data_IF_988226110363
#
_entry.id   IF_988226110363
#
_cell.length_a   1.000
_cell.length_b   1.000
_cell.length_c   1.000
_cell.angle_alpha   90.00
_cell.angle_beta   90.00
_cell.angle_gamma   90.00
#
_symmetry.space_group_name_H-M   'P 1'
#
loop_
_entity.id
_entity.type
_entity.pdbx_description
1 polymer ?
#
# COMPACT_ATOMS: atom_id res chain seq x y z
N UNK A 1 -43.41 -4.65 13.16
CA UNK A 1 -42.17 -5.61 12.45
C UNK A 1 -42.40 -4.80 10.92
N UNK A 2 -41.12 -4.21 10.69
CA UNK A 2 -40.95 -3.36 9.80
C UNK A 2 -41.05 -4.33 8.44
N UNK A 3 -41.75 -3.93 7.32
CA UNK A 3 -42.16 -4.45 6.46
C UNK A 3 -40.83 -5.26 5.66
N UNK A 4 -40.91 -6.59 5.28
CA UNK A 4 -39.30 -7.34 4.88
C UNK A 4 -38.83 -6.54 3.77
N UNK A 5 -39.21 -5.47 3.19
CA UNK A 5 -38.94 -4.62 1.67
C UNK A 5 -38.04 -3.96 2.10
N UNK A 6 -38.20 -2.75 3.52
CA UNK A 6 -37.74 -1.89 3.78
C UNK A 6 -36.34 -2.06 4.33
N UNK A 7 -36.61 -3.49 5.52
CA UNK A 7 -35.83 -4.13 5.85
C UNK A 7 -34.33 -4.67 5.23
N UNK A 8 -34.57 -4.77 3.93
CA UNK A 8 -33.42 -5.30 2.79
C UNK A 8 -33.08 -4.08 2.39
N UNK A 9 -33.46 -3.07 2.30
CA UNK A 9 -33.09 -1.78 1.73
C UNK A 9 -32.12 -1.67 2.20
N UNK A 10 -32.24 -1.29 3.67
CA UNK A 10 -31.82 -0.82 5.00
C UNK A 10 -30.26 -1.64 4.91
N UNK A 11 -30.39 -2.80 4.91
CA UNK A 11 -29.24 -3.78 4.73
C UNK A 11 -28.61 -3.45 3.32
N UNK A 12 -28.84 -3.43 2.48
CA UNK A 12 -28.35 -3.11 1.24
C UNK A 12 -27.32 -1.81 1.12
N UNK A 13 -27.92 -0.66 1.53
CA UNK A 13 -26.80 0.22 1.78
C UNK A 13 -25.71 0.76 2.71
N UNK A 14 -26.17 0.09 4.20
CA UNK A 14 -25.07 -0.77 4.84
C UNK A 14 -24.03 -1.34 4.24
N UNK A 15 -24.39 -2.33 3.49
CA UNK A 15 -23.14 -3.42 3.15
C UNK A 15 -22.65 -2.25 2.06
N UNK A 16 -22.85 -1.76 1.30
CA UNK A 16 -22.38 -0.76 -0.14
C UNK A 16 -21.67 -0.24 0.81
N UNK A 17 -22.23 0.81 1.81
CA UNK A 17 -21.16 1.79 2.67
C UNK A 17 -20.20 1.29 3.08
N UNK A 18 -20.21 -0.61 3.45
CA UNK A 18 -19.01 -0.89 4.08
C UNK A 18 -17.67 -1.47 3.28
N UNK A 19 -18.56 -1.58 1.88
CA UNK A 19 -17.77 -2.22 0.72
C UNK A 19 -16.93 -1.33 0.32
N UNK A 20 -17.19 0.25 0.17
CA UNK A 20 -16.80 1.34 -0.38
C UNK A 20 -15.91 2.01 0.82
N UNK A 21 -16.06 1.78 1.75
CA UNK A 21 -14.78 2.28 2.99
C UNK A 21 -13.70 1.08 3.52
N UNK A 22 -14.42 -0.48 2.93
CA UNK A 22 -13.27 -1.48 2.64
C UNK A 22 -12.55 -0.93 1.79
N UNK A 23 -12.94 -0.77 0.64
CA UNK A 23 -12.04 -0.52 -0.96
C UNK A 23 -11.11 0.62 -0.95
N UNK A 24 -11.79 2.01 -0.28
CA UNK A 24 -10.92 2.78 -0.07
C UNK A 24 -9.81 2.67 0.93
N UNK A 25 -9.84 2.18 2.26
CA UNK A 25 -8.72 1.51 2.97
C UNK A 25 -7.76 0.77 2.25
N UNK A 26 -8.37 -0.33 1.59
CA UNK A 26 -7.44 -0.98 0.89
C UNK A 26 -6.73 -0.47 0.04
N UNK A 27 -7.10 0.38 -1.07
CA UNK A 27 -5.99 1.66 -1.90
C UNK A 27 -5.20 2.27 -1.35
N UNK A 28 -5.87 2.61 -0.01
CA UNK A 28 -5.34 3.45 0.69
C UNK A 28 -3.52 3.04 1.00
N UNK A 29 -4.20 1.47 1.84
CA UNK A 29 -2.70 0.58 2.28
C UNK A 29 -2.16 0.44 0.70
N UNK A 30 -2.46 0.21 -0.28
CA UNK A 30 -1.81 -0.49 -1.40
C UNK A 30 -0.67 0.70 -2.21
N UNK A 31 -1.12 2.00 -2.09
CA UNK A 31 -0.48 2.85 -2.28
C UNK A 31 0.37 3.56 -1.49
N UNK A 32 0.12 2.98 0.08
CA UNK A 32 1.43 3.53 1.35
C UNK A 32 2.43 2.45 1.36
N UNK A 33 1.84 1.17 0.89
CA UNK A 33 2.93 0.55 0.68
C UNK A 33 4.17 0.12 -0.39
N UNK A 34 3.24 0.95 -1.26
CA UNK A 34 4.36 0.66 -2.48
C UNK A 34 5.38 1.84 -2.11
N UNK A 35 4.58 3.11 -2.15
CA UNK A 35 5.35 4.13 -1.82
C UNK A 35 6.59 3.70 -1.08
N UNK A 36 6.54 3.09 0.48
CA UNK A 36 7.32 2.76 1.59
C UNK A 36 8.16 2.01 1.14
N UNK A 37 8.10 1.13 0.06
CA UNK A 37 8.88 0.16 -0.56
C UNK A 37 9.97 0.93 -1.32
N UNK A 38 9.10 1.40 -2.03
CA UNK A 38 10.34 2.49 -3.36
C UNK A 38 11.20 3.27 -2.38
N UNK A 39 10.75 4.21 -1.45
CA UNK A 39 11.38 4.93 -1.04
C UNK A 39 12.26 3.73 0.19
N UNK A 40 11.87 2.97 0.81
CA UNK A 40 13.01 2.09 1.17
C UNK A 40 14.63 1.55 0.29
N UNK A 41 14.02 1.36 -1.07
CA UNK A 41 14.77 1.41 -2.49
C UNK A 41 15.73 1.99 -2.51
N UNK A 42 15.24 3.20 -2.82
CA UNK A 42 15.42 4.33 -3.18
C UNK A 42 16.98 4.77 -2.40
N UNK A 43 16.21 4.91 -1.21
CA UNK A 43 17.34 4.90 -0.02
C UNK A 43 18.57 4.13 0.06
N UNK A 44 18.32 2.64 -0.51
CA UNK A 44 19.45 1.78 -0.10
C UNK A 44 20.45 2.48 -1.59
N UNK A 45 19.81 2.87 -3.13
CA UNK A 45 20.44 2.95 -4.26
C UNK A 45 21.50 4.26 -3.92
N UNK A 46 20.77 5.39 -3.11
CA UNK A 46 21.24 6.45 -2.64
C UNK A 46 22.62 6.30 -1.74
N UNK A 47 22.50 5.40 -1.34
CA UNK A 47 23.68 4.85 -0.18
C UNK A 47 24.38 4.66 -0.98
N UNK A 48 24.41 3.49 -1.58
CA UNK A 48 25.08 3.26 -2.84
C UNK A 48 25.81 3.61 -4.07
N UNK A 49 25.45 4.96 -4.58
CA UNK A 49 25.95 5.96 -5.25
C UNK A 49 26.50 6.78 -4.45
N UNK A 50 26.55 7.19 -2.53
CA UNK A 50 27.01 8.11 -2.14
C UNK A 50 28.92 6.80 -2.08
N UNK A 51 28.40 5.65 -2.01
CA UNK A 51 29.99 5.01 -1.49
C UNK A 51 30.26 4.83 -2.84
N UNK A 52 30.36 4.36 -4.22
CA UNK A 52 30.66 4.63 -5.32
C UNK A 52 31.40 5.56 -5.71
N UNK A 53 31.00 7.16 -5.80
CA UNK A 53 31.37 8.39 -5.94
C UNK A 53 32.44 8.25 -4.83
N UNK A 54 32.46 8.20 -4.25
CA UNK A 54 33.97 8.13 -2.63
C UNK A 54 34.61 7.29 -3.41
N UNK A 55 34.83 6.18 -3.55
CA UNK A 55 35.66 4.44 -4.15
C UNK A 55 35.66 5.09 -5.27
N UNK A 56 35.31 5.18 -6.37
CA UNK A 56 35.49 5.84 -7.79
C UNK A 56 36.77 7.08 -7.84
N UNK A 57 36.64 7.82 -6.67
CA UNK A 57 37.19 8.88 -6.68
C UNK A 57 39.30 8.61 -6.01
N UNK A 58 38.89 7.34 -4.92
CA UNK A 58 40.14 6.80 -3.89
C UNK A 58 40.83 5.88 -5.20
N UNK A 59 40.12 4.97 -5.85
CA UNK A 59 40.78 3.49 -6.14
C UNK A 59 41.53 4.45 -7.26
N UNK A 60 42.61 3.78 -7.52
CA UNK A 60 43.53 4.25 -7.73
C UNK A 60 43.53 3.37 -9.27
N UNK A 61 43.82 4.36 -10.60
CA UNK A 61 43.89 3.20 -12.00
C UNK A 61 44.98 2.24 -11.98
N UNK A 62 46.32 2.66 -11.24
CA UNK A 62 47.21 1.46 -11.55
C UNK A 62 46.72 0.17 -10.75
N UNK A 63 45.49 0.09 -9.75
CA UNK A 63 44.86 -0.78 -9.55
C UNK A 63 44.39 -2.07 -10.21
N UNK A 64 43.95 -1.66 -11.16
CA UNK A 64 43.53 -2.93 -12.37
C UNK A 64 45.02 -3.08 -13.61
N UNK A 65 45.91 -2.37 -13.03
CA UNK A 65 47.37 -2.57 -13.70
C UNK A 65 48.23 -3.63 -13.83
N UNK A 66 48.42 -3.27 -12.21
CA UNK A 66 49.49 -3.69 -11.22
C UNK A 66 48.98 -4.45 -10.57
N UNK A 67 48.19 -5.47 -10.24
CA UNK A 67 47.57 -6.10 -9.70
C UNK A 67 46.74 -7.15 -10.33
N UNK A 68 47.37 -8.48 -10.45
CA UNK A 68 46.94 -9.45 -11.23
C UNK A 68 46.96 -10.84 -10.29
N UNK A 69 48.11 -11.31 -8.77
CA UNK A 69 47.50 -11.75 -8.62
C UNK A 69 48.18 -12.42 -6.73
N UNK A 70 47.67 -13.08 -6.51
CA UNK A 70 48.36 -13.08 -4.79
C UNK A 70 49.73 -12.46 -4.17
N UNK A 71 50.78 -12.86 -5.59
CA UNK A 71 51.61 -12.16 -5.06
C UNK A 71 51.87 -10.37 -5.23
N UNK A 72 50.84 -9.57 -5.94
CA UNK A 72 50.59 -8.46 -5.66
C UNK A 72 50.21 -7.58 -4.33
N UNK A 73 49.59 -8.35 -3.33
CA UNK A 73 49.32 -8.35 -2.02
C UNK A 73 49.96 -7.23 -1.59
N UNK A 74 51.25 -7.49 -1.34
CA UNK A 74 52.57 -6.41 -0.91
C UNK A 74 52.84 -5.13 -1.71
N UNK A 75 52.36 -5.18 -2.93
CA UNK A 75 52.45 -3.58 -3.51
C UNK A 75 51.49 -2.49 -2.88
N UNK A 76 52.57 -1.72 -2.71
CA UNK A 76 51.35 -0.66 -1.91
C UNK A 76 50.26 0.07 -2.67
N UNK A 77 49.94 0.23 -4.03
CA UNK A 77 49.32 -0.01 -4.39
C UNK A 77 47.48 -0.41 -3.82
N UNK A 78 47.51 -1.99 -4.09
CA UNK A 78 47.17 -3.11 -3.14
C UNK A 78 46.44 -2.81 -1.93
N UNK A 79 47.38 -2.38 -1.12
CA UNK A 79 47.38 -1.91 0.17
C UNK A 79 46.40 -0.45 0.25
N UNK A 80 46.40 -0.38 0.08
CA UNK A 80 46.04 1.54 0.08
C UNK A 80 44.86 0.69 -0.28
N UNK A 81 44.16 0.26 -1.34
CA UNK A 81 43.10 0.22 -2.13
C UNK A 81 42.39 -0.44 -0.81
N UNK A 82 43.03 -1.65 -0.22
CA UNK A 82 42.23 -2.44 0.47
C UNK A 82 41.91 -2.08 1.53
N UNK A 83 42.64 -1.24 2.43
CA UNK A 83 42.60 -0.24 3.63
C UNK A 83 41.40 0.84 3.03
N UNK A 84 41.16 1.54 2.07
CA UNK A 84 39.99 1.76 1.74
C UNK A 84 38.53 1.30 1.88
N UNK A 85 38.61 0.23 1.04
CA UNK A 85 37.75 -1.10 0.86
C UNK A 85 37.47 -1.59 2.12
N UNK A 86 38.10 -1.98 2.92
CA UNK A 86 38.12 -2.41 4.31
C UNK A 86 37.21 -1.12 5.24
N UNK A 87 37.85 0.35 5.13
CA UNK A 87 36.99 1.45 5.84
C UNK A 87 35.51 1.44 5.75
N UNK A 88 35.39 1.39 4.60
CA UNK A 88 34.06 1.54 4.24
C UNK A 88 33.00 0.85 4.34
N UNK A 89 33.51 -0.40 4.15
CA UNK A 89 32.80 -1.84 4.42
C UNK A 89 32.25 -1.43 5.93
N UNK A 90 33.07 -1.41 6.94
CA UNK A 90 33.16 -0.97 8.51
C UNK A 90 32.45 0.14 8.82
N UNK A 91 32.74 0.96 7.75
CA UNK A 91 32.16 2.05 8.19
C UNK A 91 30.08 2.34 8.07
N UNK A 92 30.41 1.59 6.86
CA UNK A 92 29.12 1.69 6.11
C UNK A 92 28.20 0.56 6.17
N UNK A 93 28.79 -0.54 7.46
CA UNK A 93 27.59 -1.90 7.17
C UNK A 93 27.85 -2.73 5.95
N UNK A 94 29.08 -2.74 5.03
CA UNK A 94 28.64 -3.42 4.28
C UNK A 94 28.89 -4.95 4.36
N UNK A 95 28.40 -5.89 3.89
CA UNK A 95 28.41 -7.45 3.33
C UNK A 95 29.84 -7.60 2.83
N UNK A 96 29.38 -7.03 1.44
CA UNK A 96 30.97 -7.06 0.51
C UNK A 96 30.93 -5.78 0.04
N UNK A 97 32.06 -5.50 -0.61
CA UNK A 97 33.08 -4.69 -1.19
C UNK A 97 34.23 -5.30 -1.66
N UNK A 98 34.28 -5.28 -3.59
CA UNK A 98 35.43 -5.70 -4.36
C UNK A 98 35.33 -5.51 -5.41
N UNK A 99 36.67 -4.60 -5.50
CA UNK A 99 36.97 -4.18 -7.37
C UNK A 99 37.10 -5.76 -8.37
N UNK A 100 36.77 -5.77 -9.67
CA UNK A 100 36.86 -6.91 -10.43
C UNK A 100 37.58 -5.90 -11.61
N UNK A 101 37.89 -7.40 -12.50
CA UNK A 101 38.49 -6.30 -13.99
C UNK A 101 38.27 -7.31 -14.77
N UNK A 102 38.49 -7.34 -16.08
CA UNK A 102 38.51 -8.77 -16.86
C UNK A 102 40.12 -9.03 -17.03
N UNK A 103 40.17 -10.16 -17.15
CA UNK A 103 41.79 -10.73 -17.27
C UNK A 103 42.62 -10.80 -18.65
N UNK A 104 43.61 -11.02 -19.00
CA UNK A 104 44.35 -11.58 -20.56
C UNK A 104 43.23 -12.39 -21.12
N UNK A 105 42.91 -13.33 -20.55
CA UNK A 105 42.21 -14.63 -21.00
C UNK A 105 40.59 -14.17 -21.29
N UNK A 106 40.36 -13.17 -20.80
CA UNK A 106 39.11 -12.31 -20.84
C UNK A 106 37.87 -12.66 -19.88
N UNK A 107 38.43 -13.61 -18.66
CA UNK A 107 38.05 -14.13 -17.39
C UNK A 107 37.83 -13.38 -16.37
N UNK A 108 36.52 -12.48 -16.37
CA UNK A 108 36.33 -12.01 -15.14
C UNK A 108 37.28 -12.31 -13.64
N UNK A 109 37.62 -11.56 -13.40
CA UNK A 109 38.78 -11.63 -12.13
C UNK A 109 38.64 -10.94 -10.83
N UNK A 110 38.60 -10.51 -9.40
CA UNK A 110 38.86 -9.93 -8.36
C UNK A 110 40.15 -9.26 -8.51
N UNK A 111 39.89 -7.97 -8.35
CA UNK A 111 41.50 -7.32 -8.18
C UNK A 111 41.49 -6.95 -6.39
N UNK A 112 41.05 -6.52 -5.60
CA UNK A 112 41.01 -6.49 -4.32
C UNK A 112 39.58 -6.63 -3.55
N UNK A 113 39.40 -7.22 -2.64
CA UNK A 113 38.64 -7.77 -1.87
C UNK A 113 38.49 -6.80 -0.10
N UNK A 114 36.95 -6.31 0.13
CA UNK A 114 37.28 -5.54 1.16
C UNK A 114 37.07 -6.15 2.50
N UNK A 115 37.02 -7.47 2.07
CA UNK A 115 37.02 -8.38 3.28
C UNK A 115 38.52 -8.48 4.28
N UNK A 116 38.78 -8.64 5.69
CA UNK A 116 39.98 -9.39 6.15
C UNK A 116 40.75 -10.62 6.10
N UNK A 117 41.36 -10.90 5.26
CA UNK A 117 41.87 -12.22 5.29
C UNK A 117 41.26 -13.41 6.55
N UNK A 118 41.24 -12.74 7.11
CA UNK A 118 40.66 -13.67 8.42
C UNK A 118 39.58 -14.45 8.46
N UNK A 119 38.69 -14.04 7.22
CA UNK A 119 36.93 -13.91 6.75
C UNK A 119 37.27 -15.64 6.01
N UNK A 120 38.45 -16.04 5.49
CA UNK A 120 38.63 -17.88 5.23
C UNK A 120 38.18 -17.55 3.98
N UNK A 121 37.47 -18.33 3.60
CA UNK A 121 36.74 -19.08 2.23
C UNK A 121 36.09 -17.67 1.67
N UNK A 122 35.48 -16.72 2.31
CA UNK A 122 34.72 -15.85 1.99
C UNK A 122 35.36 -14.60 1.54
N UNK A 123 36.83 -14.20 1.35
CA UNK A 123 37.62 -13.87 1.18
C UNK A 123 37.98 -14.54 -0.43
N UNK A 124 38.44 -13.25 -0.96
CA UNK A 124 38.56 -13.96 -2.59
C UNK A 124 39.94 -12.74 -2.55
N UNK A 125 41.03 -13.64 -3.70
CA UNK A 125 42.54 -13.19 -3.64
C UNK A 125 42.49 -12.37 -5.18
N UNK A 126 43.41 -12.02 -5.16
CA UNK A 126 43.61 -11.16 -6.60
C UNK A 126 44.39 -11.76 -7.65
N UNK A 127 43.12 -11.88 -8.74
CA UNK A 127 43.30 -13.53 -9.84
C UNK A 127 42.34 -14.38 -9.69
N UNK A 128 41.57 -14.75 -8.38
CA UNK A 128 40.53 -15.58 -8.13
C UNK A 128 39.36 -14.94 -9.72
N UNK A 129 39.00 -16.08 -9.71
CA UNK A 129 37.96 -15.99 -10.44
C UNK A 129 36.38 -15.17 -10.02
N UNK A 130 36.02 -14.45 -10.70
CA UNK A 130 34.43 -14.03 -10.16
C UNK A 130 32.84 -15.30 -10.56
N UNK A 131 32.32 -15.52 -10.06
CA UNK A 131 31.67 -16.46 -9.82
C UNK A 131 30.60 -16.36 -11.17
N UNK A 132 30.28 -17.16 -12.09
CA UNK A 132 29.61 -17.16 -13.24
C UNK A 132 28.09 -16.30 -13.04
N UNK A 133 27.54 -16.96 -11.71
CA UNK A 133 25.94 -16.04 -11.38
C UNK A 133 26.12 -14.79 -11.90
N UNK A 134 27.14 -13.51 -11.19
CA UNK A 134 27.65 -12.13 -11.27
C UNK A 134 28.04 -11.60 -12.15
N UNK A 135 28.68 -12.47 -13.59
CA UNK A 135 29.57 -11.96 -14.48
C UNK A 135 28.95 -11.67 -15.33
N UNK A 136 27.45 -11.34 -15.75
CA UNK A 136 26.43 -10.85 -16.35
C UNK A 136 25.94 -9.24 -16.18
N UNK A 137 26.18 -8.88 -14.20
CA UNK A 137 26.32 -7.61 -14.13
C UNK A 137 27.20 -6.93 -14.15
N UNK A 138 28.26 -7.37 -13.61
CA UNK A 138 29.61 -6.92 -13.73
C UNK A 138 29.98 -6.46 -15.76
N UNK A 139 30.24 -7.17 -16.47
CA UNK A 139 30.38 -6.79 -17.46
C UNK A 139 29.34 -5.65 -17.88
N UNK A 140 28.30 -5.43 -17.46
CA UNK A 140 27.18 -4.22 -18.01
C UNK A 140 28.04 -2.98 -16.89
N UNK A 141 28.83 -3.16 -15.75
CA UNK A 141 29.46 -2.28 -15.31
C UNK A 141 31.09 -2.21 -15.82
N UNK A 142 31.02 -2.82 -16.58
CA UNK A 142 32.78 -2.61 -17.39
C UNK A 142 31.99 -1.94 -19.14
N UNK A 143 30.67 -2.33 -19.20
CA UNK A 143 29.84 -1.33 -20.17
C UNK A 143 29.67 -0.25 -19.54
N UNK A 144 30.02 0.87 -19.14
CA UNK A 144 29.78 1.82 -18.12
C UNK A 144 28.54 2.04 -17.95
N UNK A 145 28.10 1.37 -17.43
CA UNK A 145 26.60 0.71 -16.91
C UNK A 145 26.47 1.13 -15.60
N UNK A 146 25.88 1.82 -14.39
CA UNK A 146 25.72 1.63 -12.87
C UNK A 146 24.27 0.50 -12.80
N UNK A 147 24.52 -0.93 -12.70
CA UNK A 147 23.48 -1.61 -12.12
C UNK A 147 23.20 -1.29 -11.03
N UNK A 148 21.89 -1.01 -11.02
CA UNK A 148 21.55 -0.63 -9.66
C UNK A 148 19.94 -1.83 -8.97
N UNK A 149 19.75 -2.80 -8.24
CA UNK A 149 18.71 -3.53 -8.56
C UNK A 149 17.58 -2.63 -8.18
N UNK A 150 16.56 -3.43 -8.80
CA UNK A 150 14.75 -2.74 -8.17
C UNK A 150 14.29 -2.84 -7.28
N UNK A 151 15.00 -4.10 -6.31
CA UNK A 151 14.09 -4.93 -5.60
C UNK A 151 15.67 -5.48 -4.66
N UNK A 152 14.76 -5.49 -3.58
CA UNK A 152 15.85 -6.44 -2.43
C UNK A 152 15.51 -7.93 -2.60
N UNK A 153 17.16 -8.86 -2.93
CA UNK A 153 17.09 -10.02 -3.02
C UNK A 153 17.24 -10.41 -1.89
N UNK A 154 16.14 -12.07 -1.63
CA UNK A 154 16.24 -12.41 -0.72
C UNK A 154 17.31 -13.76 -1.21
N UNK A 155 18.44 -13.75 -0.59
CA UNK A 155 19.03 -15.28 -0.75
C UNK A 155 19.36 -16.25 0.51
N UNK A 156 19.96 -16.97 0.35
CA UNK A 156 20.56 -18.17 1.73
C UNK A 156 21.13 -17.67 2.71
N UNK A 157 22.09 -16.44 2.13
CA UNK A 157 22.52 -15.47 3.15
C UNK A 157 21.86 -14.24 3.90
N UNK A 158 20.87 -14.08 3.50
CA UNK A 158 19.61 -13.02 4.08
C UNK A 158 19.39 -12.45 3.30
N UNK A 159 18.60 -10.79 3.45
CA UNK A 159 18.30 -10.05 2.33
C UNK A 159 19.28 -8.51 2.06
N UNK A 160 19.50 -9.17 0.42
CA UNK A 160 21.14 -8.18 0.44
C UNK A 160 20.32 -7.46 -0.75
N UNK A 161 21.07 -6.04 -0.96
CA UNK A 161 21.14 -5.23 -1.98
C UNK A 161 21.86 -5.06 -2.83
N UNK A 162 22.69 -5.90 -3.76
CA UNK A 162 23.34 -5.46 -4.71
C UNK A 162 23.97 -5.26 -6.10
N UNK A 163 24.60 -4.02 -5.91
CA UNK A 163 25.01 -2.81 -6.87
C UNK A 163 26.31 -3.20 -7.60
N UNK A 164 26.59 -3.14 -8.90
CA UNK A 164 27.79 -3.20 -9.85
C UNK A 164 27.55 -1.67 -10.24
N UNK A 165 29.07 -1.24 -10.10
CA UNK A 165 29.18 0.41 -10.31
C UNK A 165 30.66 0.54 -11.26
N UNK A 166 30.92 1.23 -12.21
CA UNK A 166 32.08 0.77 -12.98
C UNK A 166 32.90 2.01 -12.52
N UNK A 167 34.79 1.25 -12.07
CA UNK A 167 35.29 2.32 -11.79
C UNK A 167 36.38 2.96 -13.13
N UNK A 168 36.63 4.38 -12.76
CA UNK A 168 36.74 5.10 -13.85
C UNK A 168 38.60 5.32 -13.85
N UNK A 169 39.45 5.73 -14.56
CA UNK A 169 40.27 6.42 -14.62
C UNK A 169 40.26 8.02 -14.86
N UNK A 170 41.11 8.86 -14.60
CA UNK A 170 42.01 10.37 -14.72
C UNK A 170 40.91 10.93 -16.20
N UNK A 171 40.98 9.96 -17.16
CA UNK A 171 39.99 10.01 -18.32
C UNK A 171 39.10 9.95 -18.70
N UNK A 172 38.38 9.75 -17.65
CA UNK A 172 36.95 8.77 -17.88
C UNK A 172 36.55 7.27 -18.73
N UNK A 173 37.74 6.80 -18.91
CA UNK A 173 37.44 5.52 -19.02
C UNK A 173 37.37 4.40 -18.09
N UNK A 174 36.35 3.71 -18.84
CA UNK A 174 36.60 2.11 -17.72
C UNK A 174 37.34 1.56 -17.33
N UNK A 175 38.17 1.31 -15.86
CA UNK A 175 39.21 0.13 -15.96
C UNK A 175 38.67 -0.91 -15.55
N UNK A 176 37.38 -1.09 -14.46
CA UNK A 176 37.20 -1.80 -13.68
C UNK A 176 35.45 -1.81 -13.34
N UNK A 177 35.20 -2.44 -12.16
CA UNK A 177 34.30 -2.31 -11.65
C UNK A 177 33.87 -2.92 -10.39
N UNK A 178 33.33 -2.28 -9.59
CA UNK A 178 32.98 -2.36 -7.80
C UNK A 178 31.76 -3.03 -8.14
N UNK A 179 31.74 -3.87 -6.94
CA UNK A 179 30.84 -4.46 -6.36
C UNK A 179 30.66 -4.13 -5.44
N UNK A 180 29.40 -3.61 -4.64
CA UNK A 180 28.82 -3.25 -3.44
C UNK A 180 28.20 -4.17 -2.97
N UNK A 181 27.63 -4.93 -2.26
CA UNK A 181 26.58 -5.52 -1.52
C UNK A 181 26.45 -4.92 -0.08
N UNK A 182 25.27 -4.66 0.21
CA UNK A 182 24.86 -3.90 1.65
C UNK A 182 23.81 -5.11 2.31
N UNK A 183 24.04 -5.22 3.33
CA UNK A 183 22.88 -5.69 4.34
C UNK A 183 21.61 -5.43 4.33
N UNK A 184 20.96 -5.72 3.70
CA UNK A 184 19.02 -5.01 4.07
C UNK A 184 18.22 -5.48 5.07
N UNK A 185 18.94 -6.39 5.73
CA UNK A 185 18.00 -7.07 6.56
C UNK A 185 17.20 -6.42 7.64
N UNK A 186 18.13 -4.80 8.10
CA UNK A 186 17.41 -4.38 9.10
C UNK A 186 16.06 -3.49 8.59
N UNK A 187 16.37 -2.82 7.21
CA UNK A 187 15.51 -2.11 6.16
C UNK A 187 14.31 -3.05 6.15
N UNK A 188 14.19 -4.03 5.72
CA UNK A 188 13.46 -5.27 5.49
C UNK A 188 12.47 -5.11 6.37
N UNK A 189 13.10 -5.40 7.50
CA UNK A 189 12.32 -5.93 8.76
C UNK A 189 11.71 -5.23 9.48
N UNK A 190 12.13 -3.98 9.29
CA UNK A 190 11.22 -2.89 9.54
C UNK A 190 9.92 -2.57 8.67
N UNK A 191 10.13 -2.63 7.31
CA UNK A 191 9.41 -1.96 6.62
C UNK A 191 8.38 -3.87 6.69
N UNK A 192 8.79 -4.85 7.21
CA UNK A 192 7.67 -5.78 7.30
C UNK A 192 7.01 -5.67 8.59
N UNK A 193 7.53 -4.97 9.51
CA UNK A 193 6.99 -5.06 10.87
C UNK A 193 5.75 -3.41 10.41
N UNK A 194 6.10 -2.67 9.93
CA UNK A 194 5.37 -1.67 9.55
C UNK A 194 4.04 -2.21 8.92
N UNK A 195 4.62 -2.89 7.68
CA UNK A 195 3.50 -3.51 6.75
C UNK A 195 2.02 -4.50 7.65
N UNK A 196 2.60 -5.11 8.88
CA UNK A 196 1.60 -5.95 9.42
C UNK A 196 1.08 -4.89 10.46
N UNK A 197 1.71 -4.02 11.03
CA UNK A 197 0.84 -2.86 12.07
C UNK A 197 -0.17 -2.17 10.89
N UNK A 198 0.32 -1.56 9.83
CA UNK A 198 -0.51 -0.99 8.90
C UNK A 198 -1.43 -2.07 8.55
N UNK A 199 -1.57 -3.24 8.70
CA UNK A 199 -2.66 -4.45 7.77
C UNK A 199 -3.94 -4.41 8.97
N UNK A 200 -3.11 -4.39 10.42
CA UNK A 200 -3.77 -4.58 11.54
C UNK A 200 -4.64 -3.12 12.10
N UNK A 201 -4.26 -1.91 11.62
CA UNK A 201 -4.56 -0.68 11.77
C UNK A 201 -5.69 -0.73 10.76
N UNK A 202 -5.44 -0.76 9.15
CA UNK A 202 -6.60 -0.54 8.43
C UNK A 202 -7.77 -1.53 8.87
N UNK A 203 -7.40 -2.88 9.17
CA UNK A 203 -8.75 -3.99 9.70
C UNK A 203 -9.58 -3.35 10.70
N UNK A 204 -9.10 -2.41 11.99
CA UNK A 204 -9.37 -2.15 12.67
C UNK A 204 -10.15 -0.77 12.73
N UNK A 205 -9.76 0.01 11.73
CA UNK A 205 -10.55 1.16 10.81
C UNK A 205 -11.80 0.63 10.11
N UNK A 206 -11.56 -0.03 9.37
CA UNK A 206 -12.88 -1.18 8.74
C UNK A 206 -13.95 -1.66 9.95
N UNK A 207 -13.40 -2.04 11.33
CA UNK A 207 -14.32 -2.04 12.20
C UNK A 207 -15.28 -1.00 12.78
N UNK A 208 -14.47 -0.45 12.99
CA UNK A 208 -14.55 1.03 13.86
C UNK A 208 -15.73 1.81 12.72
N UNK A 209 -15.63 2.16 11.21
CA UNK A 209 -16.04 2.85 10.28
C UNK A 209 -17.32 2.41 10.36
N UNK A 210 -17.12 0.65 10.50
CA UNK A 210 -18.59 -0.11 10.08
C UNK A 210 -19.36 0.13 11.22
N UNK A 211 -19.22 0.42 11.94
CA UNK A 211 -19.60 0.13 13.52
C UNK A 211 -20.84 1.87 13.51
N UNK A 212 -20.04 2.88 13.51
CA UNK A 212 -20.49 3.79 13.55
C UNK A 212 -21.17 4.29 12.00
N UNK A 213 -20.82 3.44 10.68
CA UNK A 213 -21.96 3.58 9.76
C UNK A 213 -23.27 3.18 10.13
N UNK A 214 -22.98 1.91 10.82
CA UNK A 214 -24.06 1.19 11.53
C UNK A 214 -25.49 2.22 12.34
N UNK A 215 -24.50 2.46 13.68
CA UNK A 215 -25.12 3.23 14.32
C UNK A 215 -25.68 4.63 14.01
N UNK A 216 -25.08 5.60 12.87
CA UNK A 216 -25.47 7.02 12.42
C UNK A 216 -26.75 6.18 11.38
N UNK A 217 -26.80 5.24 10.51
CA UNK A 217 -27.62 4.83 9.38
C UNK A 217 -29.22 4.24 10.53
N UNK A 218 -28.90 3.73 11.38
CA UNK A 218 -29.86 3.54 12.75
C UNK A 218 -30.58 4.50 13.09
N UNK A 219 -30.35 5.95 13.05
CA UNK A 219 -30.57 6.81 14.13
C UNK A 219 -30.77 7.96 12.90
N UNK A 220 -30.58 7.95 11.80
CA UNK A 220 -31.06 9.15 11.11
C UNK A 220 -31.96 8.85 10.57
N UNK A 221 -32.09 7.20 9.56
CA UNK A 221 -32.80 6.77 8.81
C UNK A 221 -34.16 6.26 8.97
N UNK A 222 -33.96 5.86 10.38
CA UNK A 222 -35.40 4.96 11.28
C UNK A 222 -36.26 5.94 11.40
N UNK A 223 -36.57 7.04 12.05
CA UNK A 223 -37.85 7.52 12.34
C UNK A 223 -38.61 8.28 11.30
N UNK A 224 -37.34 9.05 9.98
CA UNK A 224 -37.94 9.95 9.21
C UNK A 224 -38.38 9.28 8.15
N UNK A 225 -37.93 7.86 7.44
CA UNK A 225 -38.22 7.36 6.78
C UNK A 225 -39.87 7.00 6.80
N UNK A 226 -39.75 6.08 7.94
CA UNK A 226 -40.98 5.94 8.68
C UNK A 226 -41.88 6.34 8.79
N UNK A 227 -41.99 8.32 9.14
CA UNK A 227 -43.08 8.94 8.88
C UNK A 227 -43.41 9.18 7.20
N UNK A 228 -42.36 9.36 6.50
CA UNK A 228 -42.81 9.77 5.41
C UNK A 228 -43.19 9.10 4.75
N UNK A 229 -42.98 8.03 4.73
CA UNK A 229 -43.98 6.92 3.83
C UNK A 229 -44.36 6.64 4.45
N UNK A 230 -45.32 6.79 5.96
CA UNK A 230 -46.87 5.74 6.36
C UNK A 230 -47.56 7.56 6.90
N UNK A 231 -47.49 8.54 6.29
CA UNK A 231 -47.88 9.74 6.88
C UNK A 231 -48.32 11.08 5.31
N UNK A 232 -49.88 11.02 5.69
CA UNK A 232 -49.98 12.16 4.24
C UNK A 232 -49.80 13.54 4.41
N UNK A 233 -49.27 13.65 3.41
CA UNK A 233 -47.90 15.33 3.73
C UNK A 233 -49.24 16.32 4.39
N UNK A 234 -50.37 16.72 3.47
CA UNK A 234 -51.53 17.71 3.88
C UNK A 234 -52.42 17.42 4.84
N UNK A 235 -52.84 15.99 5.83
CA UNK A 235 -53.58 16.45 6.67
C UNK A 235 -52.83 15.61 7.82
N UNK A 236 -51.27 15.08 7.88
CA UNK A 236 -50.99 14.49 8.75
C UNK A 236 -51.70 12.88 9.26
N UNK A 237 -52.14 12.84 8.45
CA UNK A 237 -52.58 11.32 8.76
C UNK A 237 -52.38 10.05 8.60
N UNK A 238 -52.38 9.03 9.02
CA UNK A 238 -51.50 7.47 8.32
C UNK A 238 -52.09 8.00 6.83
N UNK A 239 -51.34 7.34 6.37
CA UNK A 239 -51.35 7.32 4.64
C UNK A 239 -52.14 5.82 3.87
N UNK A 240 -52.24 5.77 2.91
CA UNK A 240 -52.75 4.38 2.36
C UNK A 240 -51.85 3.27 2.40
N UNK A 241 -50.11 3.86 2.63
CA UNK A 241 -49.36 2.05 3.01
C UNK A 241 -49.98 2.15 4.52
N UNK A 242 -49.90 3.20 5.37
CA UNK A 242 -50.10 2.65 6.79
C UNK A 242 -51.32 2.19 7.64
N UNK A 243 -52.00 2.30 6.46
CA UNK A 243 -53.17 1.23 6.35
C UNK A 243 -53.45 0.27 6.22
N UNK A 244 -52.83 -0.08 4.94
CA UNK A 244 -52.65 -1.49 4.39
C UNK A 244 -51.61 -2.20 5.70
N UNK A 245 -50.73 -1.65 5.94
CA UNK A 245 -49.78 -2.23 6.89
C UNK A 245 -50.20 -2.55 8.39
N UNK A 246 -51.23 -1.76 8.72
CA UNK A 246 -51.95 -1.92 10.10
C UNK A 246 -53.13 -2.99 9.88
N UNK A 247 -54.04 -3.39 8.81
CA UNK A 247 -54.86 -4.30 8.39
C UNK A 247 -54.10 -5.76 8.35
N UNK A 248 -52.66 -5.54 7.52
CA UNK A 248 -51.94 -6.79 7.53
C UNK A 248 -51.54 -7.17 8.64
N UNK A 249 -50.80 -6.58 9.56
CA UNK A 249 -50.73 -6.66 11.17
C UNK A 249 -51.85 -7.28 12.02
N UNK A 250 -53.12 -6.48 11.44
CA UNK A 250 -54.20 -7.23 12.70
C UNK A 250 -54.51 -8.31 12.14
N UNK A 251 -54.66 -9.19 10.77
CA UNK A 251 -54.88 -10.23 9.67
C UNK A 251 -54.13 -11.42 10.84
N UNK A 252 -52.52 -10.87 10.64
CA UNK A 252 -51.70 -11.26 11.01
C UNK A 252 -51.78 -11.82 12.45
N UNK A 253 -51.94 -11.06 13.56
CA UNK A 253 -52.50 -11.62 15.00
C UNK A 253 -53.59 -12.12 15.38
N UNK A 254 -54.71 -12.56 14.22
CA UNK A 254 -56.18 -12.97 14.37
C UNK A 254 -56.91 -11.95 15.56
N UNK A 255 -56.24 -10.83 15.21
CA UNK A 255 -57.34 -9.84 16.19
C UNK A 255 -58.76 -9.37 15.66
N UNK A 256 -58.73 -9.32 14.16
CA UNK A 256 -59.95 -8.65 13.62
C UNK A 256 -61.09 -8.62 13.80
N UNK A 257 -61.27 -9.84 15.01
CA UNK A 257 -62.74 -9.89 15.42
C UNK A 257 -63.02 -9.09 16.48
N UNK A 258 -62.15 -8.12 16.89
CA UNK A 258 -61.98 -7.46 17.90
C UNK A 258 -62.02 -5.30 17.43
N UNK A 259 -62.09 -5.62 15.71
CA UNK A 259 -61.93 -4.29 15.21
C UNK A 259 -62.92 -3.89 14.04
N UNK A 260 -63.36 -2.55 13.91
CA UNK A 260 -64.09 -2.31 13.14
C UNK A 260 -63.55 -1.19 11.69
N UNK A 261 -63.77 -1.28 11.22
CA UNK A 261 -63.51 -0.29 9.98
C UNK A 261 -64.82 0.69 9.19
N UNK A 262 -64.20 1.86 9.75
CA UNK A 262 -65.19 3.03 9.41
C UNK A 262 -64.52 3.65 8.09
N UNK A 263 -65.17 3.67 6.90
CA UNK A 263 -64.97 4.02 5.87
C UNK A 263 -65.70 5.73 5.90
N UNK A 264 -64.93 6.73 5.36
CA UNK A 264 -65.87 8.12 5.54
C UNK A 264 -65.41 8.89 4.07
N UNK A 265 -66.50 9.28 3.69
CA UNK A 265 -66.30 9.74 2.10
C UNK A 265 -66.79 11.47 2.56
N UNK A 266 -65.87 12.21 1.91
CA UNK A 266 -66.19 14.14 2.37
C UNK A 266 -66.76 13.93 0.49
N UNK A 267 -67.98 14.42 0.95
CA UNK A 267 -68.69 15.45 -0.33
C UNK A 267 -68.82 16.70 -0.93
N UNK A 268 -68.71 16.78 -2.14
CA UNK A 268 -68.46 18.15 -2.55
C UNK A 268 -67.65 18.97 -2.59
N UNK A 269 -66.34 17.58 -2.13
CA UNK A 269 -64.40 18.17 -2.71
C UNK A 269 -64.03 18.61 -4.03
N UNK A 270 -65.19 18.28 -5.13
CA UNK A 270 -64.84 19.03 -6.43
C UNK A 270 -65.35 20.27 -6.44
N UNK A 271 -66.33 20.29 -6.02
CA UNK A 271 -67.26 21.31 -5.76
C UNK A 271 -66.44 22.87 -5.04
N UNK A 272 -65.56 22.56 -4.23
CA UNK A 272 -64.70 23.27 -3.59
C UNK A 272 -63.98 23.66 -4.11
N UNK A 273 -62.91 22.47 -4.91
CA UNK A 273 -62.29 22.68 -5.87
C UNK A 273 -62.02 23.50 -6.94
N UNK A 274 -63.52 23.15 -7.85
CA UNK A 274 -63.99 24.09 -9.04
C UNK A 274 -64.51 25.58 -8.58
N UNK A 275 -64.91 25.89 -7.35
CA UNK A 275 -65.44 27.22 -6.66
C UNK A 275 -64.06 28.16 -6.23
N UNK A 276 -63.41 27.76 -5.74
CA UNK A 276 -62.55 28.21 -4.62
C UNK A 276 -60.89 28.01 -4.87
N UNK A 277 -60.81 27.10 -6.00
CA UNK A 277 -59.41 26.52 -6.27
C UNK A 277 -59.21 25.39 -5.20
N UNK A 278 -58.23 25.03 -5.36
CA UNK A 278 -56.82 23.48 -4.94
C UNK A 278 -56.65 24.22 -3.38
N UNK A 279 -56.27 25.05 -3.17
CA UNK A 279 -55.74 25.73 -1.60
C UNK A 279 -56.73 25.60 -0.89
N UNK A 280 -58.35 25.96 -1.23
CA UNK A 280 -59.43 25.52 -0.62
C UNK A 280 -59.79 24.49 -0.12
N UNK A 281 -59.88 23.33 -1.19
CA UNK A 281 -59.94 22.04 -1.23
C UNK A 281 -59.10 21.37 0.10
N UNK A 282 -57.53 21.33 -0.37
CA UNK A 282 -56.56 21.25 1.07
C UNK A 282 -57.01 21.83 1.94
N UNK A 283 -57.47 22.84 2.62
CA UNK A 283 -57.98 23.53 3.72
C UNK A 283 -59.27 23.13 3.94
N UNK A 284 -60.09 22.52 3.00
CA UNK A 284 -61.30 21.92 3.54
C UNK A 284 -61.22 20.08 3.96
N UNK A 285 -59.76 19.39 3.08
CA UNK A 285 -59.53 18.12 3.75
C UNK A 285 -58.71 17.99 4.96
N UNK A 286 -58.09 19.31 5.13
CA UNK A 286 -57.59 19.41 6.37
C UNK A 286 -58.38 19.75 7.50
N UNK A 287 -59.09 20.28 7.49
CA UNK A 287 -60.36 20.52 8.31
C UNK A 287 -61.16 19.31 9.14
N UNK A 288 -61.53 18.43 8.05
CA UNK A 288 -62.36 17.29 7.76
C UNK A 288 -61.55 16.59 8.73
N UNK A 289 -60.57 15.81 8.45
CA UNK A 289 -59.73 15.45 9.33
C UNK A 289 -59.40 15.17 10.88
N UNK A 290 -59.47 16.92 11.22
CA UNK A 290 -59.52 17.13 12.56
C UNK A 290 -60.85 16.92 13.24
N UNK A 291 -62.05 16.77 12.61
CA UNK A 291 -63.38 16.24 13.01
C UNK A 291 -63.64 15.10 13.10
N UNK A 292 -62.57 13.97 12.35
CA UNK A 292 -62.58 12.43 12.68
C UNK A 292 -61.38 11.79 13.63
#
# INVERSE_FOLDING_TARGET
MKPKVFRRMDSQVAVLLIAMLFLSNFCIFFVCYHMSYQSMVQSLSERVNNIWEYLDSVISPLDFDEINGREDMTNPVYVETKEALESVRRISNLRYVYTAKRGDDGVLVYVVDGLPESAGDDFRYPGDPIEEEICGELEKALDDKVVMPSKILKTDWGKIFIAYCPVHDSNGQVMGALGIEISAETEYDAFFHMRIFALIFCALLCVVSAGVSLLVFRRISNPHFHDLANTDILTGLKNRNAYLTDIHNLEARKLCENYAVIVVDLNNLKGVNDGFGHDAGDIYLTKATRAI
#
